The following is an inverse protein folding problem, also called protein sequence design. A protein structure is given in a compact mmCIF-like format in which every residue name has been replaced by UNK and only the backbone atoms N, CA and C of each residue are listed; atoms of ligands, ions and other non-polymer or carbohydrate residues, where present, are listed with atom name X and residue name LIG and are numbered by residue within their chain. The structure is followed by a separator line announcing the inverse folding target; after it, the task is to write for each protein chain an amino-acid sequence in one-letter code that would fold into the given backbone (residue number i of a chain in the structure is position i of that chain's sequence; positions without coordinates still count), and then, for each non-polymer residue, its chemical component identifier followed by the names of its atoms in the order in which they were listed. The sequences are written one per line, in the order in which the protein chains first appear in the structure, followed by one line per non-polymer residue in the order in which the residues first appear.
data_IF_457502541354
#
_entry.id   IF_457502541354
#
_cell.length_a   1.000
_cell.length_b   1.000
_cell.length_c   1.000
_cell.angle_alpha   90.00
_cell.angle_beta   90.00
_cell.angle_gamma   90.00
#
_symmetry.space_group_name_H-M   'P 1'
#
loop_
_entity.id
_entity.type
_entity.pdbx_description
1 polymer ?
#
# COMPACT_ATOMS: atom_id res chain seq x y z
N UNK A 1 -19.95 -6.81 1.30
CA UNK A 1 -19.24 -7.50 0.23
C UNK A 1 -18.81 -8.70 0.35
N UNK A 2 -18.12 -8.49 1.94
CA UNK A 2 -17.36 -10.01 1.84
C UNK A 2 -18.26 -10.58 3.12
N UNK A 3 -18.26 -11.70 3.42
CA UNK A 3 -18.32 -12.56 4.57
C UNK A 3 -17.56 -12.09 6.01
N UNK A 4 -18.02 -12.05 6.66
CA UNK A 4 -17.76 -10.98 7.70
C UNK A 4 -16.71 -12.51 8.63
N UNK A 5 -16.33 -13.25 8.78
CA UNK A 5 -15.50 -14.23 8.97
C UNK A 5 -14.34 -14.37 7.95
N UNK A 6 -14.43 -13.86 6.84
CA UNK A 6 -12.79 -13.98 5.13
C UNK A 6 -11.68 -13.73 6.26
N UNK A 7 -11.23 -13.11 6.84
CA UNK A 7 -10.20 -13.34 8.29
C UNK A 7 -10.04 -13.52 9.27
N UNK A 8 -11.06 -15.15 9.45
CA UNK A 8 -11.09 -15.48 10.84
C UNK A 8 -10.06 -16.38 10.80
N UNK A 9 -8.87 -16.62 12.05
CA UNK A 9 -8.03 -16.81 12.53
C UNK A 9 -6.44 -16.80 11.85
N UNK A 10 -6.79 -15.71 11.32
CA UNK A 10 -5.92 -15.09 10.21
C UNK A 10 -5.11 -14.00 11.52
N UNK A 11 -3.71 -14.13 11.76
CA UNK A 11 -2.81 -13.58 11.92
C UNK A 11 -2.04 -12.74 11.66
N UNK A 12 -2.21 -11.00 11.23
CA UNK A 12 -2.00 -9.59 10.39
C UNK A 12 -0.90 -8.83 11.17
N UNK A 13 0.53 -8.53 10.69
CA UNK A 13 0.97 -7.45 10.83
C UNK A 13 0.79 -6.47 10.03
N UNK A 14 0.63 -5.17 10.35
CA UNK A 14 0.30 -3.92 10.13
C UNK A 14 1.77 -3.10 10.28
N UNK A 15 2.14 -3.06 9.39
CA UNK A 15 3.65 -1.54 9.57
C UNK A 15 2.93 0.00 9.52
N UNK A 16 3.41 0.47 10.54
CA UNK A 16 2.65 2.19 10.42
C UNK A 16 0.73 1.81 10.38
N UNK A 17 0.53 0.93 11.40
CA UNK A 17 -0.72 0.37 11.96
C UNK A 17 -2.05 2.08 12.54
N UNK A 18 -1.18 2.36 13.02
CA UNK A 18 -1.58 3.47 13.73
C UNK A 18 -2.54 4.88 12.80
N UNK A 19 -1.97 5.11 11.80
CA UNK A 19 -2.67 6.43 11.14
C UNK A 19 -3.09 5.87 9.84
N UNK A 20 -3.79 6.50 8.97
CA UNK A 20 -4.29 6.79 7.43
C UNK A 20 -4.40 5.01 7.01
N UNK A 21 -4.01 4.50 5.99
CA UNK A 21 -4.53 3.57 5.57
C UNK A 21 -4.24 2.42 6.21
N UNK A 22 -2.74 2.34 6.87
CA UNK A 22 -2.60 1.17 7.76
C UNK A 22 -3.70 1.09 8.83
N UNK A 23 -4.10 2.13 9.72
CA UNK A 23 -5.30 1.91 10.44
C UNK A 23 -6.60 1.72 10.12
N UNK A 24 -6.57 2.30 8.37
CA UNK A 24 -8.44 1.65 7.89
C UNK A 24 -8.43 0.24 7.68
N UNK A 25 -6.99 -0.19 6.96
CA UNK A 25 -6.80 -1.99 6.70
C UNK A 25 -6.60 -2.44 8.25
N UNK A 26 -6.67 -2.08 9.13
CA UNK A 26 -6.78 -2.63 10.14
C UNK A 26 -8.27 -2.70 11.17
N UNK A 27 -8.86 -1.44 11.14
CA UNK A 27 -10.53 -1.60 11.00
C UNK A 27 -10.86 -2.79 10.40
N UNK A 28 -10.54 -3.13 8.96
CA UNK A 28 -11.22 -3.47 8.21
C UNK A 28 -11.21 -5.45 8.58
N UNK A 29 -9.74 -5.55 8.84
CA UNK A 29 -9.34 -6.72 8.73
C UNK A 29 -9.69 -7.55 10.23
N UNK A 30 -9.82 -6.64 11.66
CA UNK A 30 -10.68 -6.75 12.34
C UNK A 30 -12.09 -6.68 12.19
N UNK A 31 -12.85 -6.40 11.43
CA UNK A 31 -14.39 -6.58 11.22
C UNK A 31 -14.56 -7.98 10.14
N UNK A 32 -13.15 -8.42 9.66
CA UNK A 32 -13.58 -9.77 8.72
C UNK A 32 -12.92 -10.66 9.41
N UNK A 33 -13.05 -10.40 11.19
CA UNK A 33 -12.38 -11.52 11.94
C UNK A 33 -10.52 -11.93 12.44
N UNK A 34 -10.19 -10.76 11.73
CA UNK A 34 -8.83 -11.42 11.92
C UNK A 34 -8.15 -10.89 13.82
N UNK A 35 -6.94 -11.36 13.73
CA UNK A 35 -5.76 -11.13 15.32
C UNK A 35 -5.33 -10.10 14.62
N UNK A 36 -5.47 -8.72 14.93
CA UNK A 36 -4.26 -7.45 14.14
C UNK A 36 -3.07 -7.07 15.00
N UNK A 37 -2.18 -7.49 14.66
CA UNK A 37 -0.74 -6.55 15.32
C UNK A 37 -0.64 -5.72 14.51
N UNK A 38 -0.49 -4.35 15.32
CA UNK A 38 -0.12 -2.89 14.50
C UNK A 38 1.37 -2.30 15.16
N UNK A 39 2.21 -1.60 14.20
CA UNK A 39 3.15 -1.38 14.73
C UNK A 39 3.88 -0.28 14.30
N UNK A 40 4.99 0.20 14.82
CA UNK A 40 5.05 1.89 14.40
C UNK A 40 5.88 2.99 15.46
N UNK A 41 6.25 3.98 15.15
CA UNK A 41 7.45 4.09 16.34
C UNK A 41 6.72 5.24 17.54
N UNK A 42 5.39 5.26 17.48
CA UNK A 42 4.91 6.62 18.21
C UNK A 42 3.55 5.42 18.68
N UNK A 43 4.29 5.37 19.82
CA UNK A 43 3.16 4.35 21.50
C UNK A 43 2.06 5.00 21.00
N UNK A 44 2.09 5.99 21.78
CA UNK A 44 1.02 6.94 22.19
C UNK A 44 -0.66 6.45 20.87
N UNK A 45 -0.13 6.65 19.80
CA UNK A 45 -1.02 6.53 18.35
C UNK A 45 -1.35 5.39 17.82
N UNK A 46 -0.61 4.02 18.37
CA UNK A 46 -1.00 2.91 18.32
C UNK A 46 -1.67 2.40 19.36
N UNK A 47 -1.39 2.76 20.50
CA UNK A 47 -2.46 2.51 21.71
C UNK A 47 -4.32 3.46 21.18
N UNK A 48 -4.14 4.50 20.87
CA UNK A 48 -5.15 5.06 20.80
C UNK A 48 -5.90 4.61 19.55
N UNK A 49 -5.16 3.50 18.82
CA UNK A 49 -5.80 3.20 17.49
C UNK A 49 -6.31 1.97 17.90
N UNK A 50 -6.17 0.96 19.27
CA UNK A 50 -6.26 -0.64 19.65
C UNK A 50 -7.40 0.25 20.45
N UNK A 51 -7.25 1.10 21.51
CA UNK A 51 -8.14 1.79 22.18
C UNK A 51 -9.73 1.28 21.01
N UNK A 52 -9.63 2.86 20.40
CA UNK A 52 -10.99 2.86 19.00
C UNK A 52 -11.16 1.25 18.64
N UNK A 53 -10.46 0.62 18.77
CA UNK A 53 -10.92 -0.96 17.60
C UNK A 53 -11.21 -2.27 18.39
N UNK A 54 -10.97 -1.30 20.03
CA UNK A 54 -10.94 -2.91 21.24
C UNK A 54 -13.02 -3.31 21.10
N UNK A 55 -13.37 -3.10 20.80
CA UNK A 55 -14.86 -2.96 20.25
C UNK A 55 -14.81 -3.99 18.89
N UNK A 56 -13.96 -4.36 18.39
CA UNK A 56 -13.87 -4.70 16.66
C UNK A 56 -13.11 -5.98 16.84
N UNK A 57 -12.37 -6.39 17.42
CA UNK A 57 -11.80 -7.81 17.38
C UNK A 57 -10.40 -7.49 18.47
N UNK A 58 -9.78 -8.74 18.41
CA UNK A 58 -8.44 -8.93 18.73
C UNK A 58 -7.09 -7.61 18.20
N UNK A 59 -6.93 -6.93 18.69
CA UNK A 59 -5.98 -5.78 18.30
C UNK A 59 -4.64 -5.53 19.24
N UNK A 60 -3.34 -5.63 18.91
CA UNK A 60 -2.02 -5.47 19.62
C UNK A 60 -1.14 -4.58 19.03
N UNK A 61 -0.72 -3.90 20.34
CA UNK A 61 0.40 -2.97 19.93
C UNK A 61 1.84 -3.31 20.38
N UNK A 62 2.42 -3.00 18.66
CA UNK A 62 4.11 -3.59 19.44
C UNK A 62 4.61 -2.36 18.48
N UNK A 63 5.47 -1.77 19.49
CA UNK A 63 6.38 0.00 19.33
C UNK A 63 7.66 -1.01 18.51
N UNK A 64 7.85 -0.37 17.58
CA UNK A 64 8.47 -0.57 16.35
C UNK A 64 9.43 0.48 15.25
N UNK A 65 10.52 0.91 15.22
CA UNK A 65 11.18 1.18 14.30
C UNK A 65 11.36 0.37 13.38
N UNK A 66 10.64 -0.21 12.11
CA UNK A 66 10.69 -1.08 10.98
C UNK A 66 12.18 -0.41 10.41
N UNK A 67 12.98 0.43 10.66
CA UNK A 67 14.74 0.80 9.96
C UNK A 67 15.57 0.03 10.76
N UNK A 68 15.24 -0.49 12.10
CA UNK A 68 16.23 -1.23 12.92
C UNK A 68 15.90 -2.52 12.72
N UNK A 69 17.06 -3.87 11.91
CA UNK A 69 16.45 -4.51 12.35
C UNK A 69 16.21 -5.59 13.40
N UNK A 70 17.14 -5.06 13.90
CA UNK A 70 17.28 -5.75 15.77
C UNK A 70 15.98 -5.49 16.14
N UNK A 71 15.00 -4.33 16.31
CA UNK A 71 14.13 -3.65 16.34
C UNK A 71 12.88 -5.03 15.80
N UNK A 72 13.27 -5.17 14.39
CA UNK A 72 12.13 -5.78 14.12
C UNK A 72 12.09 -7.29 13.64
N UNK A 73 13.28 -8.12 14.48
CA UNK A 73 13.50 -9.45 15.29
C UNK A 73 13.39 -9.33 16.36
N UNK A 74 13.47 -8.47 17.20
CA UNK A 74 12.07 -8.80 18.50
C UNK A 74 11.21 -8.43 18.70
N UNK A 75 10.41 -7.74 17.55
CA UNK A 75 8.80 -7.51 17.84
C UNK A 75 8.39 -8.77 16.63
N UNK A 76 9.20 -9.44 16.38
CA UNK A 76 8.85 -11.04 15.29
C UNK A 76 8.63 -12.46 16.16
N UNK A 77 9.67 -12.39 17.95
CA UNK A 77 10.34 -13.18 18.11
C UNK A 77 8.72 -12.96 19.17
N UNK A 78 8.12 -11.49 19.82
CA UNK A 78 7.18 -11.40 20.26
C UNK A 78 6.18 -12.01 19.56
N UNK A 79 5.82 -11.82 18.62
CA UNK A 79 4.47 -12.05 17.67
C UNK A 79 4.88 -13.43 17.74
N UNK A 80 5.47 -14.47 17.34
CA UNK A 80 5.87 -15.97 17.45
C UNK A 80 5.64 -16.71 18.16
N UNK A 81 6.41 -16.41 20.37
CA UNK A 81 6.04 -16.56 21.06
C UNK A 81 4.53 -17.43 21.41
N UNK A 82 3.51 -16.26 20.58
CA UNK A 82 2.12 -16.64 20.89
C UNK A 82 1.50 -18.26 19.94
N UNK A 83 1.97 -17.21 18.44
CA UNK A 83 1.85 -18.42 17.61
C UNK A 83 2.22 -17.75 15.97
N UNK A 84 2.37 -18.48 14.98
CA UNK A 84 3.21 -18.30 13.89
C UNK A 84 1.93 -16.99 13.36
N UNK A 85 2.76 -15.90 12.50
CA UNK A 85 1.95 -14.95 11.40
C UNK A 85 2.00 -15.40 10.37
N UNK A 86 0.46 -15.08 9.79
CA UNK A 86 0.23 -15.60 8.72
C UNK A 86 -0.04 -14.86 7.61
N UNK A 87 0.34 -13.60 7.53
CA UNK A 87 0.14 -12.26 7.14
C UNK A 87 0.58 -11.02 7.19
N UNK A 88 1.83 -10.21 6.69
CA UNK A 88 2.28 -9.31 6.58
C UNK A 88 1.85 -8.29 5.79
N UNK A 89 1.62 -6.93 6.35
CA UNK A 89 1.54 -5.59 5.44
C UNK A 89 2.14 -4.55 5.99
N UNK A 90 2.99 -4.15 4.60
CA UNK A 90 4.12 -3.91 5.05
C UNK A 90 3.39 -2.06 4.13
N UNK A 91 3.09 -1.09 5.35
CA UNK A 91 2.33 0.10 4.81
C UNK A 91 3.04 1.14 5.64
N UNK A 92 3.80 0.90 6.12
CA UNK A 92 5.37 2.20 6.95
C UNK A 92 5.66 2.63 5.87
N UNK A 93 5.31 3.69 5.90
CA UNK A 93 6.23 4.96 4.49
C UNK A 93 5.94 6.40 5.57
N UNK A 94 6.87 7.01 4.52
CA UNK A 94 7.46 8.42 4.38
C UNK A 94 7.48 9.14 2.99
N UNK A 95 6.97 10.61 3.33
CA UNK A 95 7.52 11.20 2.29
C UNK A 95 7.36 12.46 2.09
N UNK A 96 7.81 13.49 1.26
CA UNK A 96 7.63 14.72 1.42
C UNK A 96 8.57 15.23 -0.51
N UNK A 97 7.62 16.55 -0.91
CA UNK A 97 8.21 16.84 -1.82
C UNK A 97 9.17 17.94 -1.39
N UNK A 98 10.94 17.52 -2.57
CA UNK A 98 11.77 18.65 -2.29
C UNK A 98 12.55 19.04 -3.93
N UNK A 99 13.23 19.67 -3.92
CA UNK A 99 13.79 19.65 -5.26
C UNK A 99 14.59 18.38 -5.30
N UNK A 100 15.42 17.72 -5.99
CA UNK A 100 15.85 16.44 -5.56
C UNK A 100 17.43 17.32 -5.21
N UNK A 101 18.44 18.01 -5.80
CA UNK A 101 19.45 18.53 -5.67
C UNK A 101 19.53 19.35 -4.46
N UNK A 102 18.38 19.73 -4.03
CA UNK A 102 18.66 20.20 -2.82
C UNK A 102 18.70 19.25 -1.48
N UNK A 103 18.24 18.02 -1.58
CA UNK A 103 18.31 16.55 -0.72
C UNK A 103 19.48 16.06 0.02
N UNK A 104 19.53 16.66 1.80
CA UNK A 104 21.13 16.33 2.76
C UNK A 104 20.73 14.61 2.17
N UNK A 105 21.68 14.11 2.71
CA UNK A 105 21.84 12.61 2.77
C UNK A 105 20.95 11.88 3.76
N UNK A 106 20.70 12.57 5.12
CA UNK A 106 19.97 12.23 5.90
C UNK A 106 18.63 12.01 4.95
N UNK A 107 18.08 13.38 4.43
CA UNK A 107 16.75 13.51 4.06
C UNK A 107 16.51 12.00 3.03
N UNK A 108 17.27 11.37 2.07
CA UNK A 108 17.32 10.55 1.02
C UNK A 108 17.16 9.53 2.21
N UNK A 109 18.03 9.18 3.22
CA UNK A 109 18.32 7.80 4.08
C UNK A 109 17.48 7.87 4.90
N UNK A 110 16.25 8.84 5.32
CA UNK A 110 14.90 9.07 5.86
C UNK A 110 14.11 7.89 5.18
N UNK A 111 13.79 8.64 4.20
CA UNK A 111 12.69 7.96 3.19
C UNK A 111 12.94 6.47 2.39
N UNK A 112 14.26 6.32 2.07
CA UNK A 112 14.67 4.96 1.96
C UNK A 112 14.75 3.48 2.69
N UNK A 113 15.23 4.12 4.48
CA UNK A 113 14.92 3.79 5.64
C UNK A 113 13.61 3.13 6.45
N UNK A 114 13.12 3.54 5.76
CA UNK A 114 11.66 3.47 6.27
C UNK A 114 10.68 2.43 5.01
N UNK A 115 10.69 2.96 3.73
CA UNK A 115 9.88 2.83 3.08
C UNK A 115 10.26 1.24 2.10
N UNK A 116 11.88 1.45 1.67
CA UNK A 116 12.90 -0.25 1.29
C UNK A 116 13.08 -0.87 2.35
N UNK A 117 14.10 -0.04 3.04
CA UNK A 117 14.77 -0.90 3.83
C UNK A 117 13.98 -1.55 4.94
N UNK A 118 12.75 -1.11 5.47
CA UNK A 118 12.00 -0.92 6.21
C UNK A 118 10.95 -2.37 5.92
N UNK A 119 11.01 -2.01 4.44
CA UNK A 119 9.67 -3.40 4.19
C UNK A 119 10.88 -5.02 3.84
N UNK A 120 12.28 -4.90 3.38
CA UNK A 120 13.11 -5.64 3.84
C UNK A 120 13.03 -6.32 4.63
N UNK A 121 13.42 -5.43 5.92
CA UNK A 121 13.63 -6.14 6.79
C UNK A 121 12.19 -6.88 7.30
N UNK A 122 11.44 -6.39 7.15
CA UNK A 122 9.88 -7.09 8.21
C UNK A 122 9.72 -8.40 6.89
N UNK A 123 10.09 -8.05 5.47
CA UNK A 123 9.67 -9.08 4.38
C UNK A 123 10.48 -10.30 4.90
N UNK A 124 12.07 -9.82 5.14
CA UNK A 124 12.74 -11.07 5.14
C UNK A 124 12.85 -12.22 7.04
N UNK A 125 12.24 -11.07 7.40
CA UNK A 125 12.04 -11.51 9.26
C UNK A 125 10.69 -12.54 9.11
N UNK A 126 9.93 -12.08 8.55
CA UNK A 126 8.76 -13.01 8.21
C UNK A 126 8.79 -14.05 7.73
N UNK A 127 9.60 -14.03 6.41
CA UNK A 127 9.77 -15.11 5.15
C UNK A 127 10.87 -16.34 6.01
N UNK A 128 11.84 -16.01 6.78
CA UNK A 128 12.72 -17.03 7.20
C UNK A 128 12.04 -17.87 8.27
N UNK A 129 11.19 -16.95 8.97
CA UNK A 129 10.58 -17.83 9.91
C UNK A 129 9.15 -18.69 9.12
N UNK A 130 8.67 -18.20 7.93
CA UNK A 130 7.54 -19.19 7.57
C UNK A 130 8.35 -20.34 6.85
N UNK A 131 9.57 -20.26 6.02
CA UNK A 131 10.07 -21.21 5.64
C UNK A 131 10.80 -22.05 6.70
N UNK A 132 10.84 -21.65 7.83
CA UNK A 132 12.13 -22.68 8.46
C UNK A 132 10.63 -23.39 9.56
N UNK A 133 9.15 -23.01 9.50
CA UNK A 133 8.27 -23.61 10.00
C UNK A 133 7.71 -24.36 8.86
N UNK A 134 7.48 -24.15 7.71
CA UNK A 134 6.78 -25.20 6.60
C UNK A 134 5.71 -23.99 6.95
N UNK A 135 5.49 -23.00 7.31
CA UNK A 135 3.87 -22.42 7.39
C UNK A 135 3.83 -21.39 6.21
N UNK A 136 3.09 -21.36 5.50
CA UNK A 136 2.07 -20.87 4.51
C UNK A 136 2.09 -19.02 4.83
N UNK A 137 2.60 -18.43 4.00
CA UNK A 137 2.40 -16.70 4.16
C UNK A 137 1.93 -15.75 2.89
N UNK A 138 1.85 -14.88 3.37
CA UNK A 138 1.03 -13.80 2.64
C UNK A 138 1.63 -12.15 3.18
N UNK A 139 2.21 -11.77 2.16
CA UNK A 139 2.72 -9.92 2.08
C UNK A 139 2.37 -9.27 1.07
N UNK A 140 1.60 -8.13 1.55
CA UNK A 140 1.11 -7.28 1.06
C UNK A 140 1.78 -5.99 0.81
N UNK A 141 2.47 -5.47 0.04
CA UNK A 141 3.28 -4.42 0.31
C UNK A 141 2.04 -2.83 -0.56
N UNK A 142 2.47 -1.94 0.29
CA UNK A 142 1.87 -0.31 -0.13
C UNK A 142 2.68 0.04 -1.04
N UNK A 143 2.67 -0.07 -2.33
CA UNK A 143 3.63 0.79 -3.42
C UNK A 143 2.69 2.39 -4.21
N UNK A 144 3.10 2.56 -4.38
CA UNK A 144 2.94 4.00 -5.48
C UNK A 144 2.29 3.50 -7.19
N UNK A 145 1.68 4.31 -7.46
CA UNK A 145 1.61 4.41 -8.99
C UNK A 145 2.97 5.14 -9.63
N UNK A 146 3.02 6.06 -9.18
CA UNK A 146 4.62 6.37 -9.81
C UNK A 146 5.78 5.23 -9.73
N UNK A 147 5.83 4.22 -8.88
CA UNK A 147 7.17 3.21 -9.03
C UNK A 147 7.33 2.74 -10.22
N UNK A 148 7.02 2.43 -10.93
CA UNK A 148 7.37 2.26 -12.56
C UNK A 148 8.13 2.90 -13.66
N UNK A 149 7.28 4.20 -13.30
CA UNK A 149 7.94 5.40 -14.17
C UNK A 149 8.85 6.84 -13.69
N UNK A 150 8.66 6.66 -12.38
CA UNK A 150 9.46 7.59 -11.44
C UNK A 150 8.70 8.46 -11.36
N UNK A 151 8.61 9.62 -10.57
CA UNK A 151 8.53 11.28 -10.47
C UNK A 151 9.12 12.25 -9.59
N UNK A 152 9.17 12.87 -10.05
CA UNK A 152 10.32 14.50 -9.82
C UNK A 152 9.12 14.92 -8.26
N UNK A 153 10.18 15.60 -7.99
CA UNK A 153 10.45 16.45 -6.61
C UNK A 153 10.07 15.48 -5.51
N UNK A 154 9.89 13.51 -5.99
CA UNK A 154 9.86 12.84 -4.79
C UNK A 154 10.49 11.59 -5.06
N UNK A 155 12.01 11.78 -5.56
CA UNK A 155 12.47 10.72 -6.00
C UNK A 155 13.21 9.87 -5.39
N UNK A 156 13.42 10.06 -3.87
CA UNK A 156 13.70 9.20 -2.72
C UNK A 156 12.74 8.24 -2.70
N UNK A 157 11.28 8.73 -2.71
CA UNK A 157 10.17 7.36 -2.73
C UNK A 157 9.74 6.68 -3.92
N UNK A 158 10.38 6.96 -4.93
CA UNK A 158 10.25 6.64 -6.02
C UNK A 158 11.43 5.24 -6.34
N UNK A 159 12.14 5.88 -6.28
CA UNK A 159 13.07 4.57 -6.31
C UNK A 159 12.88 3.60 -5.06
N UNK A 160 12.65 3.83 -3.66
CA UNK A 160 12.12 3.13 -2.93
C UNK A 160 11.18 2.03 -3.31
N UNK A 161 9.77 2.78 -4.02
CA UNK A 161 8.56 1.95 -4.16
C UNK A 161 8.80 1.12 -5.46
N UNK A 162 9.92 1.44 -6.28
CA UNK A 162 10.11 0.58 -7.64
C UNK A 162 10.94 -0.66 -7.08
N UNK A 163 12.07 -0.35 -5.81
CA UNK A 163 12.46 -1.43 -5.09
C UNK A 163 11.82 -2.32 -4.23
N UNK A 164 10.47 -1.92 -3.42
CA UNK A 164 9.46 -2.67 -2.81
C UNK A 164 8.20 -3.74 -4.49
N UNK A 165 8.02 -2.87 -5.48
CA UNK A 165 7.58 -3.52 -6.43
C UNK A 165 8.64 -4.70 -6.98
N UNK A 166 10.13 -4.75 -7.18
CA UNK A 166 10.99 -5.55 -7.38
C UNK A 166 10.90 -6.76 -6.73
N UNK A 167 11.28 -6.24 -5.24
CA UNK A 167 11.14 -7.16 -4.15
C UNK A 167 9.92 -7.89 -4.03
N UNK A 168 8.85 -7.83 -4.80
CA UNK A 168 7.85 -8.04 -4.36
C UNK A 168 7.54 -9.52 -5.41
N UNK A 169 7.99 -8.77 -7.06
CA UNK A 169 7.99 -9.74 -7.74
C UNK A 169 9.00 -10.84 -7.65
N UNK A 170 10.03 -10.67 -7.33
CA UNK A 170 11.41 -11.09 -7.30
C UNK A 170 10.94 -12.67 -6.12
N UNK A 171 10.94 -11.92 -4.89
CA UNK A 171 9.95 -12.89 -3.84
C UNK A 171 8.42 -13.96 -4.73
N UNK A 172 8.26 -13.28 -5.35
CA UNK A 172 6.87 -14.10 -5.54
C UNK A 172 7.33 -15.46 -6.00
N UNK A 173 7.94 -15.42 -7.00
CA UNK A 173 8.79 -16.40 -7.84
C UNK A 173 9.73 -17.10 -7.28
N UNK A 174 10.30 -16.94 -5.54
CA UNK A 174 11.27 -17.75 -5.80
C UNK A 174 10.84 -18.61 -4.41
N UNK A 175 9.81 -17.86 -3.95
CA UNK A 175 9.27 -18.43 -2.44
C UNK A 175 7.40 -19.22 -2.79
N UNK A 176 7.10 -18.88 -3.97
CA UNK A 176 5.85 -19.20 -4.33
C UNK A 176 5.27 -20.63 -4.18
N UNK A 177 6.47 -21.43 -4.86
CA UNK A 177 6.31 -23.29 -4.34
C UNK A 177 6.31 -23.34 -3.15
N UNK A 178 6.88 -22.40 -1.83
CA UNK A 178 6.84 -22.72 -0.64
C UNK A 178 5.92 -22.41 0.09
N UNK A 179 4.60 -22.03 -0.83
CA UNK A 179 3.60 -21.19 0.26
C UNK A 179 3.53 -20.30 0.67
N UNK A 180 4.50 -19.32 -0.34
CA UNK A 180 4.52 -17.47 0.28
C UNK A 180 3.69 -17.30 -1.20
N UNK A 181 2.53 -16.10 -0.39
CA UNK A 181 3.10 -15.35 -2.10
C UNK A 181 3.18 -13.98 -1.60
N UNK A 182 3.06 -12.86 -2.47
CA UNK A 182 3.73 -11.71 -2.18
C UNK A 182 2.91 -10.47 -3.35
N UNK A 183 1.84 -10.04 -3.23
CA UNK A 183 1.64 -9.28 -4.22
C UNK A 183 1.80 -7.52 -3.31
N UNK A 184 1.29 -6.59 -4.27
CA UNK A 184 1.13 -5.41 -3.79
C UNK A 184 0.32 -4.59 -4.45
N UNK A 185 -0.49 -3.19 -3.95
CA UNK A 185 -1.27 -2.21 -4.06
C UNK A 185 -0.68 -0.66 -4.64
N UNK A 186 -0.65 -0.14 -5.66
CA UNK A 186 -0.60 1.01 -5.91
C UNK A 186 -1.32 2.11 -5.91
N UNK A 187 -1.70 2.56 -4.72
CA UNK A 187 -2.78 3.40 -4.91
C UNK A 187 -2.61 5.20 -5.20
N UNK A 188 -3.61 5.47 -6.09
CA UNK A 188 -3.47 6.92 -6.67
C UNK A 188 -3.91 7.61 -5.10
N UNK A 189 -4.14 8.52 -5.49
CA UNK A 189 -4.73 9.67 -3.97
C UNK A 189 -6.21 9.27 -3.32
N UNK A 190 -5.61 9.00 -1.83
CA UNK A 190 -6.70 8.79 -0.99
C UNK A 190 -6.30 9.56 0.33
N UNK A 191 -7.13 10.81 0.23
CA UNK A 191 -6.96 11.55 1.15
C UNK A 191 -7.02 10.77 2.93
N UNK A 192 -5.82 11.17 3.68
CA UNK A 192 -5.48 10.49 4.83
C UNK A 192 -4.99 11.86 5.85
N UNK A 193 -5.45 11.44 7.26
CA UNK A 193 -4.91 12.83 8.27
C UNK A 193 -3.84 12.42 8.08
N UNK A 194 -2.88 13.90 7.61
CA UNK A 194 -1.74 14.24 7.73
C UNK A 194 -0.49 13.79 6.94
N UNK A 195 -0.96 12.48 5.85
CA UNK A 195 -0.49 12.72 4.85
C UNK A 195 -1.21 13.36 3.64
N UNK A 196 -2.20 13.95 3.69
CA UNK A 196 -2.41 14.52 2.04
C UNK A 196 -2.19 15.82 2.09
N UNK A 197 -2.10 17.00 3.27
CA UNK A 197 -1.25 17.74 3.48
C UNK A 197 0.37 18.04 2.77
N UNK A 198 1.04 16.84 3.43
CA UNK A 198 2.50 16.95 2.66
C UNK A 198 2.50 16.45 1.02
N UNK A 199 1.85 16.10 0.76
CA UNK A 199 1.53 15.54 -0.10
C UNK A 199 1.03 16.69 -1.53
N UNK A 200 0.02 17.12 -0.78
CA UNK A 200 -0.71 18.70 -1.56
C UNK A 200 -0.72 19.14 -0.98
N UNK A 201 0.52 20.07 -0.59
CA UNK A 201 0.38 21.09 0.39
C UNK A 201 -0.41 22.65 -0.61
N UNK A 202 -0.34 22.41 -1.38
CA UNK A 202 -1.25 23.96 -1.95
C UNK A 202 -2.80 23.63 -2.37
N UNK A 203 -3.80 23.95 -2.31
CA UNK A 203 -5.02 23.87 -3.10
C UNK A 203 -5.16 23.83 -4.54
N UNK A 204 -4.44 24.34 -5.74
CA UNK A 204 -4.29 24.12 -6.68
C UNK A 204 -4.25 22.47 -7.13
N UNK A 205 -3.07 21.88 -6.59
CA UNK A 205 -2.56 20.84 -6.45
C UNK A 205 -3.46 19.31 -6.49
N UNK A 206 -4.87 19.78 -5.17
CA UNK A 206 -5.71 19.41 -5.24
C UNK A 206 -6.66 19.49 -6.32
N UNK A 207 -6.94 20.15 -6.92
CA UNK A 207 -7.51 20.24 -8.20
C UNK A 207 -7.01 19.70 -9.73
N UNK A 208 -6.03 19.85 -9.74
CA UNK A 208 -4.84 19.49 -11.01
C UNK A 208 -4.68 17.43 -10.09
N UNK A 209 -5.15 17.23 -9.43
CA UNK A 209 -5.23 16.02 -8.92
C UNK A 209 -6.18 15.64 -9.36
N UNK A 210 -7.49 15.71 -9.26
CA UNK A 210 -8.59 15.37 -9.33
C UNK A 210 -9.04 15.79 -10.81
N UNK A 211 -8.70 16.62 -11.79
CA UNK A 211 -8.89 16.57 -12.91
C UNK A 211 -7.98 15.91 -13.94
N UNK A 212 -6.80 15.54 -13.14
CA UNK A 212 -6.26 14.07 -14.12
C UNK A 212 -6.80 12.81 -13.48
N UNK A 213 -7.24 12.41 -12.44
CA UNK A 213 -8.21 11.11 -12.48
C UNK A 213 -9.44 11.12 -13.27
N UNK A 214 -9.27 10.41 -14.43
CA UNK A 214 -10.90 9.99 -14.95
C UNK A 214 -12.19 10.19 -14.29
N UNK A 215 -12.09 9.34 -13.35
CA UNK A 215 -13.51 9.35 -11.96
C UNK A 215 -13.46 10.61 -11.27
N UNK A 216 -12.81 11.56 -11.32
CA UNK A 216 -12.91 13.00 -10.88
C UNK A 216 -13.37 13.08 -9.64
N UNK A 217 -12.47 12.04 -8.81
CA UNK A 217 -12.53 11.99 -7.27
C UNK A 217 -11.17 11.30 -6.61
N UNK A 218 -10.76 11.42 -5.85
CA UNK A 218 -10.05 10.96 -4.68
C UNK A 218 -10.32 9.03 -4.35
N UNK A 219 -9.63 8.55 -4.41
CA UNK A 219 -10.05 6.98 -3.29
C UNK A 219 -10.69 7.02 -2.28
N UNK A 220 -10.76 6.43 -1.66
CA UNK A 220 -11.50 6.01 -0.22
C UNK A 220 -10.45 5.12 0.57
N UNK A 221 -9.99 5.04 1.85
CA UNK A 221 -9.22 4.20 3.19
C UNK A 221 -10.41 3.11 2.68
N UNK A 222 -11.59 2.78 2.45
CA UNK A 222 -12.70 1.66 2.74
C UNK A 222 -12.20 0.77 1.31
N UNK A 223 -12.28 1.63 0.07
CA UNK A 223 -11.65 1.18 -0.91
C UNK A 223 -10.66 0.20 -1.05
N UNK A 224 -9.47 1.08 -0.79
CA UNK A 224 -7.98 0.26 -0.53
C UNK A 224 -8.34 -0.85 0.69
N UNK A 225 -8.69 -0.89 1.87
CA UNK A 225 -8.86 -1.61 2.91
C UNK A 225 -9.66 -3.01 2.31
N UNK A 226 -10.74 -2.81 1.79
CA UNK A 226 -11.64 -3.97 0.83
C UNK A 226 -10.50 -5.23 -0.14
N UNK A 227 -9.57 -3.97 -1.20
CA UNK A 227 -8.61 -4.39 -1.99
C UNK A 227 -7.63 -5.25 -1.07
N UNK A 228 -7.24 -4.98 0.05
CA UNK A 228 -6.28 -5.53 0.73
C UNK A 228 -6.42 -6.47 1.29
N UNK A 229 -7.95 -6.55 1.99
CA UNK A 229 -8.91 -7.51 2.70
C UNK A 229 -8.94 -8.89 1.60
N UNK A 230 -9.72 -8.78 0.04
CA UNK A 230 -9.36 -9.69 -1.01
C UNK A 230 -8.12 -10.27 -1.14
N UNK A 231 -6.91 -9.00 -1.06
CA UNK A 231 -5.37 -9.87 -1.54
C UNK A 231 -4.80 -10.59 -0.62
N UNK A 232 -5.46 -10.33 0.85
CA UNK A 232 -4.27 -11.34 1.64
C UNK A 232 -5.34 -12.61 2.31
N UNK A 233 -6.33 -12.64 2.14
CA UNK A 233 -7.37 -13.49 1.62
C UNK A 233 -7.42 -14.83 1.36
N UNK A 234 -7.61 -16.09 1.58
CA UNK A 234 -7.45 -17.28 0.57
C UNK A 234 -7.94 -17.26 -0.72
N UNK A 235 -9.12 -16.58 -1.02
CA UNK A 235 -9.89 -16.29 -2.65
C UNK A 235 -9.06 -15.41 -3.11
N UNK A 236 -7.95 -15.00 -3.05
CA UNK A 236 -6.64 -14.63 -4.12
C UNK A 236 -5.80 -15.54 -4.18
N UNK A 237 -5.64 -16.82 -4.02
CA UNK A 237 -4.95 -17.64 -3.25
C UNK A 237 -3.79 -17.74 -5.51
N UNK A 238 -4.55 -18.04 -6.09
CA UNK A 238 -3.71 -17.42 -7.66
C UNK A 238 -3.73 -16.51 -8.20
N UNK A 239 -3.38 -15.51 -7.27
CA UNK A 239 -2.56 -13.87 -7.40
C UNK A 239 -1.49 -14.00 -6.55
N UNK A 240 -0.25 -13.73 -7.28
CA UNK A 240 1.22 -13.98 -6.97
C UNK A 240 1.95 -12.96 -7.83
N UNK A 241 2.45 -11.81 -7.18
CA UNK A 241 3.66 -11.10 -7.90
C UNK A 241 3.18 -9.97 -8.48
N UNK A 242 1.46 -9.74 -8.55
CA UNK A 242 1.08 -8.84 -8.42
C UNK A 242 1.12 -7.12 -7.86
N UNK A 243 1.06 -6.00 -8.85
CA UNK A 243 1.43 -5.06 -8.34
C UNK A 243 -0.03 -4.45 -9.03
N UNK A 244 -1.11 -4.24 -7.94
CA UNK A 244 -2.72 -3.92 -8.49
C UNK A 244 -2.85 -2.16 -8.51
N UNK A 245 -2.93 -1.41 -9.74
CA UNK A 245 -2.80 -0.05 -9.80
C UNK A 245 -4.37 0.20 -9.04
N UNK A 246 -4.43 0.73 -7.98
CA UNK A 246 -5.97 1.85 -7.67
C UNK A 246 -6.18 2.95 -7.64
N UNK A 247 -6.06 3.41 -8.55
CA UNK A 247 -6.15 4.85 -8.65
C UNK A 247 -6.96 5.62 -9.86
N UNK A 248 -8.49 4.92 -9.91
CA UNK A 248 -9.29 5.45 -10.93
C UNK A 248 -9.06 5.70 -12.44
N UNK A 249 -8.02 5.18 -13.31
CA UNK A 249 -7.65 4.90 -14.41
C UNK A 249 -6.16 6.54 -14.41
N UNK A 250 -5.65 7.07 -13.62
CA UNK A 250 -5.12 8.32 -13.66
C UNK A 250 -3.91 7.65 -14.16
N UNK A 251 -3.27 6.72 -14.04
CA UNK A 251 -2.08 6.35 -14.73
C UNK A 251 -2.33 5.84 -16.21
N UNK A 252 -3.04 5.20 -16.46
CA UNK A 252 -3.63 5.36 -17.71
C UNK A 252 -3.97 6.56 -18.85
N UNK A 253 -4.50 7.52 -18.05
CA UNK A 253 -5.11 8.49 -18.80
C UNK A 253 -3.47 9.79 -18.53
N UNK A 254 -2.29 9.63 -18.03
CA UNK A 254 -1.33 10.31 -18.26
C UNK A 254 -0.30 9.68 -19.70
N UNK A 255 -0.80 8.21 -19.81
CA UNK A 255 0.38 7.27 -20.64
C UNK A 255 -0.55 7.46 -22.04
N UNK A 256 -1.94 7.33 -22.35
CA UNK A 256 -2.71 7.56 -23.48
C UNK A 256 -2.84 8.73 -24.10
N UNK A 257 -2.18 8.09 -25.47
CA UNK A 257 -1.96 9.34 -26.45
C UNK A 257 -2.58 10.58 -27.30
N UNK A 258 -4.18 9.89 -26.85
CA UNK A 258 -5.29 10.59 -27.39
C UNK A 258 -6.36 10.41 -26.05
N UNK A 259 -5.67 10.45 -24.58
CA UNK A 259 -6.66 10.51 -23.61
C UNK A 259 -7.09 11.81 -23.19
N UNK A 260 -6.43 13.01 -23.77
CA UNK A 260 -6.54 14.55 -23.51
C UNK A 260 -7.83 15.04 -24.81
N UNK A 261 -8.17 14.37 -25.13
CA UNK A 261 -9.08 13.96 -26.56
C UNK A 261 -10.58 14.99 -26.06
N UNK A 262 -11.03 14.31 -24.89
CA UNK A 262 -12.36 14.22 -24.21
C UNK A 262 -12.42 15.65 -23.50
N UNK A 263 -11.22 16.45 -23.37
CA UNK A 263 -11.45 17.56 -22.55
C UNK A 263 -10.78 18.58 -23.62
N UNK A 264 -10.18 18.37 -24.67
CA UNK A 264 -9.88 19.35 -25.84
C UNK A 264 -10.47 19.54 -26.90
N UNK A 265 -12.03 18.44 -26.68
CA UNK A 265 -12.96 18.71 -27.67
C UNK A 265 -14.38 18.78 -27.07
N UNK A 266 -15.39 19.84 -27.64
CA UNK A 266 -16.43 20.23 -27.61
C UNK A 266 -17.63 18.98 -28.50
N UNK A 267 -18.75 18.63 -27.78
CA UNK A 267 -19.84 17.94 -28.81
C UNK A 267 -20.02 18.32 -30.12
N UNK A 268 -19.63 19.54 -30.60
CA UNK A 268 -19.85 19.65 -31.71
C UNK A 268 -18.59 18.72 -32.68
N UNK A 269 -17.21 19.56 -32.10
CA UNK A 269 -16.31 18.38 -32.63
C UNK A 269 -16.55 16.92 -32.93
N UNK A 270 -16.82 16.62 -31.84
CA UNK A 270 -16.81 14.84 -31.78
C UNK A 270 -18.08 14.78 -33.14
N UNK A 271 -18.82 15.39 -33.08
CA UNK A 271 -19.52 15.10 -34.33
C UNK A 271 -19.37 15.62 -36.30
N UNK A 272 -18.09 16.37 -35.86
CA UNK A 272 -17.26 16.63 -37.16
C UNK A 272 -16.76 15.21 -37.42
N UNK A 273 -16.39 14.43 -36.07
CA UNK A 273 -15.23 13.33 -36.45
C UNK A 273 -15.40 11.98 -36.73
N UNK A 274 -17.20 12.06 -36.77
CA UNK A 274 -17.92 10.82 -37.15
C UNK A 274 -17.68 10.29 -38.00
N UNK A 275 -17.21 8.91 -38.67
CA UNK A 275 -17.31 8.41 -39.84
C UNK A 275 -18.37 8.51 -40.78
N UNK A 276 -18.58 9.55 -41.94
CA UNK A 276 -19.23 9.36 -43.09
C UNK A 276 -19.56 8.33 -43.11
N UNK A 277 -20.79 7.65 -42.99
CA UNK A 277 -21.35 6.77 -43.99
C UNK A 277 -21.50 6.37 -45.16
N UNK A 278 -20.33 5.45 -45.13
CA UNK A 278 -20.44 4.52 -46.89
C UNK A 278 -21.87 4.58 -47.40
N UNK A 279 -22.10 5.30 -48.24
CA UNK A 279 -23.19 5.62 -49.28
C UNK A 279 -23.34 3.85 -49.52
N UNK A 280 -23.79 3.17 -49.58
CA UNK A 280 -24.18 1.42 -49.81
C UNK A 280 -24.92 1.97 -51.15
#
# INVERSE_FOLDING_TARGET
MFRTDLLQNKRILITGGGTGLGKGMAARFLELGATVHICGRREEVLEQTAAEFSSKGAIHVIPCDVRSLEAVEAMMNSIWSEAPLDILVNNAAGNFIARTEELSPGAWNSVIGIVLMGTLNCTMACGRRWLAAKHPGTVLSISARYAPVGSAYVVPSAVSKAGVEALTRSLAVEWGNRGIRMNAIAPGPIPTQGAFSRVLPHPGLETLALDRNPQHRFGTVEELANLAAFLVSDGSGYINGEVIRMDGGEFLQGAGEFSNLGRALKEEDWQAIKPKKSKT
#
